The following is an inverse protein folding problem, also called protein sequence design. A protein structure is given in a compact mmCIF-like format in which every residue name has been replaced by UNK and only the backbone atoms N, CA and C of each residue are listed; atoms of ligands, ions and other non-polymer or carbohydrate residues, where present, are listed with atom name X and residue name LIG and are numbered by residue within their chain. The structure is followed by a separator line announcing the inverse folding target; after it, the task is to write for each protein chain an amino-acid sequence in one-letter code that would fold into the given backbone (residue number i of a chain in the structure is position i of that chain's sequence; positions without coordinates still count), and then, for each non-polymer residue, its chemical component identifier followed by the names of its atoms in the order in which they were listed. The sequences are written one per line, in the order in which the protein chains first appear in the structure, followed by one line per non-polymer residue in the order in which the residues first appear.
data_IF_339567176361
#
_entry.id   IF_339567176361
#
_cell.length_a   1.000
_cell.length_b   1.000
_cell.length_c   1.000
_cell.angle_alpha   90.00
_cell.angle_beta   90.00
_cell.angle_gamma   90.00
#
_symmetry.space_group_name_H-M   'P 1'
#
loop_
_entity.id
_entity.type
_entity.pdbx_description
1 polymer ?
#
# COMPACT_ATOMS: atom_id res chain seq x y z
N UNK A 1 2.65 -15.42 15.69
CA UNK A 1 1.62 -14.41 16.49
C UNK A 1 0.45 -14.32 15.48
N UNK A 2 -0.57 -15.05 15.96
CA UNK A 2 -1.90 -14.79 15.58
C UNK A 2 -3.26 -13.75 16.72
N UNK A 3 -3.65 -13.05 16.17
CA UNK A 3 -4.13 -11.52 16.95
C UNK A 3 -5.58 -11.58 16.29
N UNK A 4 -7.11 -12.72 16.85
CA UNK A 4 -8.15 -12.70 16.14
C UNK A 4 -9.06 -11.99 17.05
N UNK A 5 -9.82 -11.14 16.55
CA UNK A 5 -11.17 -10.82 17.08
C UNK A 5 -12.57 -10.53 15.91
N UNK A 6 -13.23 -10.20 16.67
CA UNK A 6 -14.55 -9.85 15.67
C UNK A 6 -14.26 -8.16 15.30
N UNK A 7 -14.96 -7.57 14.34
CA UNK A 7 -14.37 -6.20 14.06
C UNK A 7 -15.52 -5.28 14.61
N UNK A 8 -15.69 -4.83 15.55
CA UNK A 8 -16.21 -3.33 16.59
C UNK A 8 -16.65 -2.26 15.24
N UNK A 9 -17.53 -1.35 15.86
CA UNK A 9 -18.03 -0.44 14.96
C UNK A 9 -17.15 0.27 14.95
N UNK A 10 -16.84 1.02 13.41
CA UNK A 10 -16.12 1.71 12.93
C UNK A 10 -14.45 1.50 12.47
N UNK A 11 -14.04 0.32 12.27
CA UNK A 11 -12.98 -0.25 11.91
C UNK A 11 -13.29 -0.60 10.37
N UNK A 12 -12.35 0.04 9.79
CA UNK A 12 -12.37 -0.32 8.50
C UNK A 12 -11.58 -1.55 7.77
N UNK A 13 -12.60 -2.56 7.80
CA UNK A 13 -12.44 -3.81 6.63
C UNK A 13 -10.91 -3.17 6.04
N UNK A 14 -9.99 -4.25 5.93
CA UNK A 14 -8.98 -4.34 4.69
C UNK A 14 -7.71 -3.62 5.06
N UNK A 15 -7.73 -2.40 5.62
CA UNK A 15 -6.51 -1.57 6.51
C UNK A 15 -6.41 -1.70 7.34
N UNK A 16 -6.75 -1.04 8.70
CA UNK A 16 -6.53 -1.14 9.77
C UNK A 16 -7.78 -1.53 11.07
N UNK A 17 -7.25 -2.24 12.00
CA UNK A 17 -8.03 -2.27 13.39
C UNK A 17 -7.50 -1.34 14.68
N UNK A 18 -6.76 -0.22 14.79
CA UNK A 18 -6.87 0.73 15.42
C UNK A 18 -7.81 1.41 15.62
N UNK A 19 -9.13 1.71 17.19
CA UNK A 19 -10.14 2.75 16.81
C UNK A 19 -8.93 4.35 17.16
N UNK A 20 -9.65 5.46 17.03
CA UNK A 20 -8.67 6.35 17.30
C UNK A 20 -8.64 6.86 18.96
N UNK A 21 -8.78 5.79 20.02
CA UNK A 21 -8.69 5.50 21.39
C UNK A 21 -7.00 5.03 21.04
N UNK A 22 -7.19 4.19 20.34
CA UNK A 22 -5.54 3.81 20.19
C UNK A 22 -4.22 4.13 19.91
N UNK A 23 -3.39 3.80 20.35
CA UNK A 23 -1.91 5.03 20.45
C UNK A 23 -0.81 3.71 20.04
N UNK A 24 0.17 4.89 19.11
CA UNK A 24 1.30 4.16 18.48
C UNK A 24 1.85 4.30 19.57
N UNK A 25 2.98 3.02 19.73
CA UNK A 25 4.48 2.83 20.50
C UNK A 25 5.35 3.90 20.24
N UNK A 26 5.72 4.70 20.74
CA UNK A 26 7.10 5.62 20.20
C UNK A 26 8.06 4.49 20.37
N UNK A 27 8.76 4.55 18.83
CA UNK A 27 9.83 3.83 18.74
C UNK A 27 11.33 4.25 19.40
N UNK A 28 12.07 3.35 19.77
CA UNK A 28 13.25 3.84 20.43
C UNK A 28 14.32 4.47 19.70
N UNK A 29 14.84 5.43 20.01
CA UNK A 29 15.94 6.21 19.13
C UNK A 29 16.61 5.02 18.24
N UNK A 30 16.75 5.24 17.18
CA UNK A 30 17.82 4.25 15.77
C UNK A 30 18.69 4.07 16.66
N UNK A 31 19.68 2.60 17.14
CA UNK A 31 20.31 1.93 17.18
C UNK A 31 22.05 2.88 16.49
N UNK A 32 22.81 3.03 17.41
CA UNK A 32 24.03 4.34 16.80
C UNK A 32 25.11 3.60 16.46
N UNK A 33 25.21 4.12 14.97
CA UNK A 33 26.51 3.95 13.96
C UNK A 33 25.79 2.41 13.39
N UNK A 34 24.96 1.87 12.97
CA UNK A 34 23.99 1.03 12.07
C UNK A 34 23.58 1.85 10.86
N UNK A 35 24.14 1.63 9.61
CA UNK A 35 23.33 1.64 8.59
C UNK A 35 22.16 0.48 8.50
N UNK A 36 20.94 0.61 8.29
CA UNK A 36 20.07 -0.26 8.07
C UNK A 36 20.74 -1.46 7.00
N UNK A 37 20.11 -2.68 6.90
CA UNK A 37 20.72 -3.65 6.09
C UNK A 37 19.83 -3.59 5.43
N UNK A 38 19.85 -5.19 4.39
CA UNK A 38 18.33 -5.55 3.57
C UNK A 38 17.81 -6.06 4.62
N UNK A 39 16.44 -5.92 4.48
CA UNK A 39 15.11 -5.83 4.97
C UNK A 39 14.69 -7.05 4.48
N UNK A 40 14.14 -7.89 5.50
CA UNK A 40 13.79 -9.64 5.04
C UNK A 40 12.98 -10.67 5.61
N UNK A 41 12.41 -10.09 6.78
CA UNK A 41 11.32 -10.33 7.29
C UNK A 41 11.52 -9.15 9.03
N UNK A 42 10.42 -9.95 9.64
CA UNK A 42 10.03 -9.17 10.84
C UNK A 42 10.87 -9.84 12.11
N UNK A 43 11.46 -10.34 12.32
CA UNK A 43 12.31 -11.23 13.05
C UNK A 43 13.74 -10.19 12.98
N UNK A 44 13.93 -10.28 11.92
CA UNK A 44 15.44 -9.46 11.51
C UNK A 44 15.50 -8.22 11.67
N UNK A 45 14.42 -7.25 11.16
CA UNK A 45 14.13 -5.70 11.53
C UNK A 45 13.88 -5.57 13.63
N UNK A 46 13.20 -6.49 13.59
CA UNK A 46 12.58 -6.24 15.54
C UNK A 46 13.95 -6.89 16.30
N UNK A 47 15.16 -7.50 16.01
CA UNK A 47 16.43 -8.21 16.71
C UNK A 47 17.07 -6.63 16.09
N UNK A 48 17.47 -6.43 15.09
CA UNK A 48 17.89 -4.99 15.05
C UNK A 48 17.42 -3.49 15.17
N UNK A 49 16.09 -3.60 15.65
CA UNK A 49 15.82 -2.11 15.97
C UNK A 49 15.26 -1.76 17.46
N UNK A 50 14.68 -3.37 18.13
CA UNK A 50 13.84 -3.21 19.12
C UNK A 50 15.08 -3.75 20.71
N UNK A 51 15.95 -2.88 21.43
CA UNK A 51 16.47 -3.71 22.74
C UNK A 51 15.48 -4.66 23.24
N UNK A 52 15.99 -5.69 23.93
CA UNK A 52 15.54 -6.69 24.54
C UNK A 52 15.52 -6.28 26.03
N UNK A 53 14.33 -6.42 26.49
CA UNK A 53 14.30 -6.41 28.11
C UNK A 53 15.36 -6.93 28.89
N UNK A 54 14.79 -6.98 30.50
CA UNK A 54 15.68 -7.36 31.41
C UNK A 54 16.03 -9.06 31.15
N UNK A 55 14.84 -9.42 30.46
CA UNK A 55 14.73 -10.92 30.27
C UNK A 55 15.51 -11.30 29.01
N UNK A 56 16.06 -10.61 28.13
CA UNK A 56 16.52 -10.73 26.57
C UNK A 56 15.42 -11.03 25.83
N UNK A 57 14.10 -10.51 26.01
CA UNK A 57 12.92 -11.05 25.27
C UNK A 57 12.90 -9.42 24.95
N UNK A 58 12.27 -9.70 23.26
CA UNK A 58 12.28 -8.07 22.42
C UNK A 58 10.57 -8.16 22.64
N UNK A 59 10.08 -7.12 23.19
CA UNK A 59 8.85 -6.82 23.85
C UNK A 59 7.87 -5.84 22.16
N UNK A 60 6.87 -6.55 22.00
CA UNK A 60 6.49 -5.39 20.63
C UNK A 60 4.78 -5.52 20.80
N UNK A 61 4.54 -4.64 20.23
CA UNK A 61 2.59 -4.45 20.58
C UNK A 61 1.69 -4.45 19.62
N UNK A 62 0.75 -5.32 19.45
CA UNK A 62 0.64 -5.44 17.90
C UNK A 62 0.19 -4.27 16.79
N UNK A 63 -0.07 -2.74 17.55
CA UNK A 63 -0.37 -1.78 16.99
C UNK A 63 0.86 -1.00 16.54
N UNK A 64 2.07 -1.61 16.88
CA UNK A 64 3.41 -1.18 16.46
C UNK A 64 3.60 -1.97 15.38
N UNK A 65 3.29 -3.67 15.22
CA UNK A 65 3.69 -3.94 13.96
C UNK A 65 3.18 -3.42 12.82
N UNK A 66 1.22 -3.59 12.61
CA UNK A 66 0.29 -3.44 12.02
C UNK A 66 0.80 -1.48 11.90
N UNK A 67 1.45 -0.60 12.13
CA UNK A 67 2.00 0.68 12.08
C UNK A 67 3.07 0.59 11.08
N UNK A 68 4.17 -0.12 11.36
CA UNK A 68 5.45 -0.16 10.76
C UNK A 68 5.32 -1.18 9.73
N UNK A 69 3.94 -2.02 9.08
CA UNK A 69 3.91 -2.79 8.28
C UNK A 69 3.69 -1.87 6.36
N UNK A 70 3.34 -0.83 7.52
CA UNK A 70 3.47 0.16 6.03
C UNK A 70 4.88 0.87 5.97
N UNK A 71 5.24 1.36 6.60
CA UNK A 71 6.91 1.74 5.63
C UNK A 71 7.79 0.75 5.64
N UNK A 72 7.86 -0.58 6.09
CA UNK A 72 8.56 -1.72 5.94
C UNK A 72 8.19 -2.25 4.93
N UNK A 73 7.11 -3.02 4.29
CA UNK A 73 6.55 -3.42 3.01
C UNK A 73 7.14 -2.22 1.94
N UNK A 74 7.08 -1.05 2.35
CA UNK A 74 7.58 -0.22 1.40
C UNK A 74 9.37 -0.33 1.34
N UNK A 75 9.90 -0.41 2.06
CA UNK A 75 11.30 -1.00 1.88
C UNK A 75 11.54 -1.74 1.67
N UNK A 76 10.87 -3.10 1.63
CA UNK A 76 11.44 -4.20 1.55
C UNK A 76 10.94 -4.01 -0.40
N UNK A 77 9.81 -3.59 -0.91
CA UNK A 77 9.55 -3.53 -1.98
C UNK A 77 10.57 -2.76 -2.89
N UNK A 78 11.38 -1.35 -2.44
CA UNK A 78 11.85 -0.49 -2.87
C UNK A 78 13.19 -1.36 -2.96
N UNK A 79 13.69 -2.32 -1.76
CA UNK A 79 15.05 -3.16 -2.15
C UNK A 79 14.92 -4.07 -3.05
N UNK A 80 13.61 -4.62 -2.96
CA UNK A 80 13.98 -5.86 -4.26
C UNK A 80 13.08 -5.41 -5.68
N UNK A 81 12.77 -4.04 -5.80
CA UNK A 81 13.26 -3.67 -7.05
C UNK A 81 14.40 -3.11 -7.48
N UNK A 82 15.65 -2.68 -6.60
CA UNK A 82 16.99 -2.13 -6.34
C UNK A 82 16.41 -0.82 -6.70
N UNK A 83 15.41 0.01 -6.19
CA UNK A 83 15.37 1.70 -6.58
C UNK A 83 16.58 2.18 -6.05
N UNK A 84 17.41 3.31 -6.73
CA UNK A 84 18.40 4.01 -6.42
C UNK A 84 17.23 5.43 -6.31
N UNK A 85 17.31 5.91 -5.47
CA UNK A 85 16.85 7.51 -5.17
C UNK A 85 17.54 8.35 -6.71
N UNK A 86 16.99 9.24 -6.97
CA UNK A 86 17.35 9.63 -8.46
C UNK A 86 18.50 10.98 -7.58
N UNK A 87 19.73 11.19 -8.47
CA UNK A 87 20.51 11.94 -8.56
C UNK A 87 21.04 12.97 -9.65
N UNK A 88 20.82 14.47 -9.02
CA UNK A 88 20.43 14.86 -8.01
C UNK A 88 19.45 14.93 -7.92
N UNK A 89 18.42 15.24 -6.65
CA UNK A 89 17.29 15.64 -6.61
C UNK A 89 16.19 14.32 -5.06
N UNK A 90 15.43 15.12 -4.74
CA UNK A 90 14.30 14.09 -3.77
C UNK A 90 13.88 12.77 -4.45
N UNK A 91 13.62 11.82 -3.57
CA UNK A 91 12.84 10.64 -4.34
C UNK A 91 11.69 10.78 -3.62
N UNK A 92 10.26 11.18 -4.78
CA UNK A 92 8.92 11.60 -4.39
C UNK A 92 8.48 9.92 -4.01
N UNK A 93 7.96 10.22 -3.14
CA UNK A 93 6.80 8.71 -2.79
C UNK A 93 5.12 9.22 -2.68
N UNK A 94 4.51 8.89 -3.34
CA UNK A 94 3.22 9.34 -3.24
C UNK A 94 2.27 7.83 -2.70
N UNK A 95 1.79 8.33 -1.59
CA UNK A 95 1.10 7.41 -1.15
C UNK A 95 -0.48 7.55 -1.48
N UNK A 96 -1.25 6.89 -2.58
CA UNK A 96 -2.18 6.96 -3.04
C UNK A 96 -3.62 5.92 -2.52
N UNK A 97 -4.55 6.63 -2.60
CA UNK A 97 -5.72 6.54 -1.51
C UNK A 97 -5.33 6.34 -0.22
N UNK A 98 -4.76 7.48 0.16
CA UNK A 98 -4.33 7.71 1.89
C UNK A 98 -5.90 8.22 2.22
N UNK A 99 -6.18 7.93 3.58
CA UNK A 99 -7.13 8.05 4.44
C UNK A 99 -6.56 8.53 6.20
N UNK A 100 -7.68 9.46 6.07
CA UNK A 100 -7.27 10.21 7.77
C UNK A 100 -7.44 9.26 8.95
N UNK A 101 -7.79 7.91 8.78
CA UNK A 101 -7.64 6.88 9.63
C UNK A 101 -6.22 6.07 9.62
N UNK A 102 -5.76 6.02 8.40
CA UNK A 102 -4.69 5.11 8.18
C UNK A 102 -3.65 5.68 8.23
N UNK A 103 -2.86 6.16 6.45
CA UNK A 103 -1.76 6.68 6.33
C UNK A 103 -1.59 8.14 6.93
N UNK A 104 -2.51 8.60 6.55
CA UNK A 104 -2.01 10.15 7.48
C UNK A 104 -2.41 10.05 9.12
N UNK A 105 -3.28 9.23 9.19
CA UNK A 105 -3.01 9.08 10.99
C UNK A 105 -1.41 8.70 12.02
N UNK A 106 -0.98 8.22 11.00
CA UNK A 106 0.37 7.11 11.11
C UNK A 106 1.44 7.94 10.93
N UNK A 107 1.49 9.02 9.90
CA UNK A 107 1.92 10.02 9.42
C UNK A 107 1.96 11.36 11.01
N UNK A 108 0.90 11.62 11.31
CA UNK A 108 0.68 12.36 12.56
C UNK A 108 1.37 12.09 13.74
N UNK A 109 0.67 10.75 14.01
CA UNK A 109 0.88 10.11 15.39
C UNK A 109 1.69 9.33 15.92
N UNK A 110 3.01 9.02 15.09
CA UNK A 110 3.83 8.35 15.04
C UNK A 110 5.52 8.73 14.36
N UNK A 111 5.95 8.00 14.80
CA UNK A 111 7.55 8.20 13.84
C UNK A 111 7.30 7.34 12.87
N UNK A 112 7.02 6.38 12.67
CA UNK A 112 7.45 5.01 11.51
C UNK A 112 8.03 5.20 10.23
N UNK A 113 7.31 6.24 9.87
CA UNK A 113 7.74 6.47 8.38
C UNK A 113 8.94 6.89 8.47
N UNK A 114 9.93 7.79 9.41
CA UNK A 114 11.35 8.05 9.66
C UNK A 114 12.35 6.72 9.62
N UNK A 115 11.54 5.32 9.55
CA UNK A 115 12.25 4.45 9.61
C UNK A 115 12.77 4.08 7.87
N UNK A 116 12.22 5.12 6.75
CA UNK A 116 12.96 5.13 5.07
C UNK A 116 13.99 5.64 5.20
N UNK A 117 14.26 6.92 6.26
CA UNK A 117 15.59 7.29 6.21
C UNK A 117 16.71 6.66 6.63
N UNK A 118 16.31 5.80 7.34
CA UNK A 118 17.39 4.52 8.24
C UNK A 118 17.81 3.39 6.91
N UNK A 119 17.13 2.92 5.74
CA UNK A 119 17.39 2.11 4.98
C UNK A 119 17.47 2.70 3.72
N UNK A 120 17.41 4.02 3.15
CA UNK A 120 18.08 4.96 1.70
C UNK A 120 18.89 6.15 2.34
N UNK A 121 20.37 5.77 3.40
CA UNK A 121 21.13 6.94 3.66
C UNK A 121 21.34 7.69 2.55
N UNK A 122 21.39 9.60 2.92
CA UNK A 122 21.91 10.38 2.04
C UNK A 122 20.80 10.47 1.25
N UNK A 123 19.84 10.05 1.05
CA UNK A 123 18.46 10.44 0.19
C UNK A 123 17.55 11.44 0.66
N UNK A 124 17.14 12.32 -0.20
CA UNK A 124 15.88 13.12 0.40
C UNK A 124 14.67 12.26 0.27
N UNK A 125 13.84 11.93 1.34
CA UNK A 125 12.01 11.37 0.58
C UNK A 125 11.63 12.63 0.96
N UNK A 126 10.52 12.35 -0.54
CA UNK A 126 9.53 13.54 -0.12
C UNK A 126 7.82 12.45 -0.31
N UNK A 127 7.69 12.40 0.95
CA UNK A 127 6.08 11.56 1.22
C UNK A 127 4.95 12.60 1.06
N UNK A 128 3.99 12.23 0.02
CA UNK A 128 2.85 12.64 -0.26
C UNK A 128 1.35 11.67 -0.05
N UNK A 129 0.64 12.09 0.84
CA UNK A 129 -0.22 11.32 1.55
C UNK A 129 -1.61 12.22 0.39
N UNK A 130 -1.93 11.18 -0.71
CA UNK A 130 -3.07 11.71 -1.59
C UNK A 130 -4.13 11.03 -1.26
N UNK A 131 -5.53 11.15 -0.95
CA UNK A 131 -6.77 10.70 -1.23
C UNK A 131 -7.93 11.71 -0.76
N UNK A 132 -8.85 11.07 -1.48
CA UNK A 132 -10.25 11.46 -1.25
C UNK A 132 -10.66 11.59 0.71
N UNK A 133 -9.94 10.64 1.28
CA UNK A 133 -10.43 10.74 2.37
C UNK A 133 -9.62 11.03 3.84
N UNK A 134 -8.35 11.60 2.72
CA UNK A 134 -7.61 12.80 3.75
C UNK A 134 -8.40 14.06 4.39
N UNK A 135 -8.07 14.42 5.66
CA UNK A 135 -8.27 15.59 6.26
C UNK A 135 -8.88 16.45 5.77
N UNK A 136 -9.43 17.24 5.48
CA UNK A 136 -9.38 18.87 4.99
C UNK A 136 -8.40 19.63 5.77
N UNK A 137 -7.93 19.68 6.98
CA UNK A 137 -7.30 20.29 7.87
C UNK A 137 -5.81 19.98 7.26
N UNK A 138 -5.78 18.91 6.97
CA UNK A 138 -4.27 18.50 6.62
C UNK A 138 -3.95 18.87 5.23
N UNK A 139 -4.73 18.76 4.17
CA UNK A 139 -3.99 19.26 3.13
C UNK A 139 -3.29 20.35 2.73
N UNK A 140 -2.01 20.39 1.92
CA UNK A 140 -1.48 20.79 1.89
C UNK A 140 -0.16 21.16 3.41
N UNK A 141 -0.72 20.85 4.84
CA UNK A 141 0.40 20.51 5.76
C UNK A 141 1.59 19.75 5.44
N UNK A 142 2.46 20.43 5.30
CA UNK A 142 3.89 19.53 5.08
C UNK A 142 4.64 19.56 6.94
N UNK A 143 5.61 18.51 7.30
CA UNK A 143 6.40 18.30 8.07
C UNK A 143 7.53 17.88 7.54
N UNK A 144 8.73 18.35 8.36
CA UNK A 144 9.84 18.00 7.83
C UNK A 144 10.75 17.39 9.23
N UNK A 145 11.34 16.18 8.93
CA UNK A 145 12.30 15.55 9.79
C UNK A 145 13.88 15.62 9.05
N UNK A 146 14.63 16.20 9.80
CA UNK A 146 16.20 16.55 9.04
C UNK A 146 17.12 15.11 10.10
N UNK A 147 17.04 13.86 9.87
CA UNK A 147 17.58 12.89 10.61
C UNK A 147 19.12 12.73 10.42
N UNK A 148 19.54 12.00 11.15
CA UNK A 148 21.33 12.07 10.64
C UNK A 148 21.61 11.17 9.21
N UNK A 149 20.85 9.99 9.03
CA UNK A 149 20.47 9.25 8.09
C UNK A 149 20.10 10.05 6.47
N UNK A 150 19.48 11.09 6.83
CA UNK A 150 18.56 11.38 5.71
C UNK A 150 17.55 12.83 6.27
N UNK A 151 16.83 13.17 4.70
CA UNK A 151 15.86 14.08 5.20
C UNK A 151 14.51 13.79 4.59
N UNK A 152 13.66 13.47 5.46
CA UNK A 152 12.52 13.50 5.24
C UNK A 152 11.28 14.55 5.46
N UNK A 153 10.57 15.19 4.25
CA UNK A 153 9.11 15.70 4.13
C UNK A 153 8.08 15.11 4.16
N UNK A 154 7.30 15.71 4.94
CA UNK A 154 6.04 14.98 4.12
C UNK A 154 4.73 15.82 3.95
N UNK A 155 3.48 15.86 3.48
CA UNK A 155 2.45 16.31 3.37
C UNK A 155 1.37 15.59 2.94
N UNK A 156 0.14 15.88 3.36
CA UNK A 156 -0.78 15.44 2.83
C UNK A 156 -1.78 16.22 1.43
N UNK A 157 -2.32 15.58 0.70
CA UNK A 157 -3.36 16.23 -0.76
C UNK A 157 -4.42 15.52 -0.29
N UNK A 158 -5.72 16.00 -0.30
CA UNK A 158 -6.97 15.75 -0.32
C UNK A 158 -7.00 15.72 -1.81
N UNK A 159 -7.57 14.99 -2.38
CA UNK A 159 -8.03 14.48 -3.98
C UNK A 159 -7.33 13.81 -4.54
N UNK A 160 -8.17 13.15 -5.51
CA UNK A 160 -7.15 11.77 -6.28
C UNK A 160 -6.07 12.06 -6.94
N UNK A 161 -5.34 10.71 -7.63
CA UNK A 161 -3.86 11.07 -8.17
C UNK A 161 -3.76 12.22 -9.30
N UNK A 162 -5.40 11.89 -10.53
CA UNK A 162 -5.24 12.52 -11.16
C UNK A 162 -5.44 14.25 -10.82
N UNK A 163 -5.65 14.61 -9.78
CA UNK A 163 -6.05 15.84 -9.32
C UNK A 163 -5.00 16.09 -8.94
N UNK A 164 -3.63 15.52 -8.26
CA UNK A 164 -2.86 16.10 -7.43
C UNK A 164 -1.62 16.04 -9.23
N UNK A 165 -1.47 15.04 -10.11
CA UNK A 165 -0.58 15.34 -11.26
C UNK A 165 -0.92 16.36 -12.25
N UNK A 166 -2.04 17.25 -11.90
CA UNK A 166 -2.96 18.25 -12.70
C UNK A 166 -2.53 19.28 -12.34
N UNK A 167 -2.71 19.22 -10.94
CA UNK A 167 -2.08 20.35 -10.16
C UNK A 167 -0.34 20.48 -9.85
N UNK A 168 0.31 19.47 -10.20
CA UNK A 168 1.48 19.28 -10.25
C UNK A 168 2.36 18.68 -11.03
N UNK A 169 2.67 19.25 -11.79
CA UNK A 169 2.78 18.93 -13.53
C UNK A 169 3.84 17.88 -13.17
N UNK A 170 4.84 18.23 -12.34
CA UNK A 170 6.41 18.55 -12.18
C UNK A 170 7.18 16.74 -12.12
N UNK A 171 5.73 15.80 -11.30
CA UNK A 171 6.19 14.67 -11.02
C UNK A 171 6.76 13.46 -12.39
N UNK A 172 8.04 13.05 -12.34
CA UNK A 172 8.77 12.32 -13.20
C UNK A 172 8.37 10.97 -13.16
N UNK A 173 8.51 9.89 -13.82
CA UNK A 173 8.62 8.47 -13.85
C UNK A 173 10.70 8.07 -13.35
N UNK A 174 11.11 8.80 -13.13
CA UNK A 174 12.33 8.95 -12.62
C UNK A 174 12.83 9.30 -11.01
N UNK A 175 11.90 10.31 -10.82
CA UNK A 175 12.23 10.73 -9.28
C UNK A 175 10.66 10.27 -8.45
N UNK A 176 9.82 9.30 -9.10
CA UNK A 176 8.53 9.50 -8.32
C UNK A 176 8.10 8.06 -8.44
N UNK A 177 7.45 7.94 -7.05
CA UNK A 177 6.98 6.15 -6.82
C UNK A 177 5.60 6.30 -6.37
N UNK A 178 4.83 5.79 -6.68
CA UNK A 178 3.57 5.70 -6.23
C UNK A 178 3.39 4.03 -5.02
N UNK A 179 2.72 4.64 -4.35
CA UNK A 179 2.20 3.19 -3.34
C UNK A 179 1.16 3.40 -3.34
N UNK A 180 0.27 1.99 -3.53
CA UNK A 180 -1.21 2.32 -2.21
C UNK A 180 -1.13 0.97 -1.62
N UNK A 181 -1.55 1.37 -0.08
CA UNK A 181 -1.20 -0.04 0.57
C UNK A 181 -2.85 -0.15 0.66
N UNK A 182 -3.19 -1.68 0.30
CA UNK A 182 -4.70 -2.00 0.90
C UNK A 182 -5.77 -1.37 0.34
N UNK A 183 -5.46 -0.90 -1.00
CA UNK A 183 -6.70 0.35 -2.02
C UNK A 183 -7.75 -0.41 -1.85
N UNK A 184 -8.15 -1.70 -1.50
CA UNK A 184 -9.61 -2.12 -1.96
C UNK A 184 -9.82 -2.80 -3.25
N UNK A 185 -9.22 -1.65 -4.49
CA UNK A 185 -9.85 -1.50 -5.83
C UNK A 185 -9.94 -3.19 -6.42
N UNK A 186 -9.69 -4.18 -6.14
CA UNK A 186 -9.59 -5.79 -6.65
C UNK A 186 -10.54 -6.03 -5.62
N UNK A 187 -11.85 -5.64 -4.84
CA UNK A 187 -12.60 -6.52 -3.54
C UNK A 187 -13.71 -6.67 -4.51
N UNK A 188 -13.71 -8.32 -4.83
CA UNK A 188 -14.70 -8.42 -5.77
C UNK A 188 -16.38 -9.09 -4.92
N UNK A 189 -16.15 -9.47 -3.47
CA UNK A 189 -16.61 -10.01 -2.66
C UNK A 189 -17.91 -9.89 -2.85
N UNK A 190 -19.24 -10.95 -3.21
CA UNK A 190 -20.50 -11.03 -3.43
C UNK A 190 -21.12 -10.00 -2.08
N UNK A 191 -21.05 -9.97 -0.95
CA UNK A 191 -21.43 -8.83 -0.22
C UNK A 191 -21.22 -7.57 -0.55
N UNK A 192 -20.41 -7.24 -0.65
CA UNK A 192 -19.85 -5.46 -1.07
C UNK A 192 -20.09 -5.78 -2.66
N UNK A 193 -20.89 -6.33 -3.08
CA UNK A 193 -20.88 -6.30 -4.88
C UNK A 193 -21.60 -4.66 -5.43
N UNK A 194 -21.79 -3.83 -4.67
CA UNK A 194 -22.28 -2.52 -5.33
C UNK A 194 -21.13 -2.09 -4.48
N UNK A 195 -20.58 -1.90 -3.33
CA UNK A 195 -19.28 -0.79 -2.51
C UNK A 195 -18.10 -1.12 -3.66
N UNK A 196 -17.79 -2.06 -3.47
CA UNK A 196 -16.40 -2.35 -4.29
C UNK A 196 -16.37 -2.39 -5.43
N UNK A 197 -17.78 -2.61 -6.45
CA UNK A 197 -17.16 -2.07 -7.39
C UNK A 197 -17.10 -0.73 -7.82
N UNK A 198 -18.17 0.28 -7.06
CA UNK A 198 -17.58 1.76 -7.21
C UNK A 198 -16.57 2.07 -6.55
N UNK A 199 -15.83 1.63 -5.98
CA UNK A 199 -14.69 1.48 -5.25
C UNK A 199 -13.49 1.41 -6.46
N UNK A 200 -13.59 0.15 -7.32
CA UNK A 200 -12.56 0.14 -8.26
C UNK A 200 -13.37 1.14 -9.74
N UNK A 201 -14.56 1.21 -9.75
CA UNK A 201 -14.79 2.44 -10.75
C UNK A 201 -13.87 3.69 -10.16
N UNK A 202 -14.24 4.19 -8.89
CA UNK A 202 -13.15 5.41 -8.68
C UNK A 202 -11.89 5.41 -9.24
N UNK A 203 -11.10 4.13 -8.63
CA UNK A 203 -9.69 4.47 -9.00
C UNK A 203 -9.78 4.07 -10.35
N UNK A 204 -9.93 3.86 -11.03
CA UNK A 204 -9.58 3.57 -12.50
C UNK A 204 -9.16 5.07 -13.31
N UNK A 205 -9.78 6.34 -13.44
CA UNK A 205 -8.81 6.81 -14.23
C UNK A 205 -7.72 7.54 -13.39
N UNK A 206 -7.22 6.91 -12.13
CA UNK A 206 -5.88 7.47 -11.41
C UNK A 206 -5.36 5.81 -12.11
N UNK A 207 -5.54 4.87 -12.66
CA UNK A 207 -4.51 3.84 -12.51
C UNK A 207 -4.53 4.13 -14.40
N UNK A 208 -4.96 4.50 -15.05
CA UNK A 208 -4.96 4.72 -16.12
C UNK A 208 -3.94 6.09 -16.59
N UNK A 209 -3.94 7.13 -15.44
CA UNK A 209 -3.01 8.71 -15.44
C UNK A 209 -1.67 7.20 -15.33
N UNK A 210 -1.88 7.01 -14.01
CA UNK A 210 -0.47 6.36 -13.37
C UNK A 210 0.20 5.68 -14.44
N UNK A 211 -0.12 4.46 -15.49
CA UNK A 211 0.41 3.43 -16.60
C UNK A 211 0.55 4.40 -17.29
N UNK A 212 0.25 6.17 -17.72
CA UNK A 212 0.57 6.60 -18.70
C UNK A 212 1.51 7.56 -18.47
N UNK A 213 1.98 8.16 -17.58
CA UNK A 213 3.19 8.57 -16.73
C UNK A 213 4.07 7.99 -16.94
N UNK A 214 4.08 6.33 -16.77
CA UNK A 214 4.91 5.15 -16.55
C UNK A 214 5.60 5.18 -15.51
N UNK A 215 5.27 5.64 -13.96
CA UNK A 215 5.47 5.34 -12.89
C UNK A 215 5.40 4.33 -12.21
N UNK A 216 6.31 4.13 -11.40
CA UNK A 216 6.61 2.29 -10.67
C UNK A 216 5.65 2.60 -9.98
N UNK A 217 4.99 1.79 -9.24
CA UNK A 217 3.24 1.54 -8.59
C UNK A 217 3.67 0.49 -8.00
N UNK A 218 3.85 0.51 -6.29
CA UNK A 218 3.77 -0.87 -5.85
C UNK A 218 2.34 -1.04 -4.66
N UNK A 219 1.99 -1.77 -4.91
CA UNK A 219 0.70 -1.91 -4.35
C UNK A 219 0.59 -3.45 -2.69
N UNK A 220 0.19 -2.67 -1.97
CA UNK A 220 -0.28 -3.96 -1.09
C UNK A 220 -1.48 -4.40 -0.98
N UNK A 221 -1.97 -6.21 -0.76
CA UNK A 221 -3.57 -6.44 -0.42
C UNK A 221 -3.66 -6.73 0.81
N UNK A 222 -5.24 -7.09 0.98
CA UNK A 222 -5.30 -7.54 1.91
C UNK A 222 -5.40 -9.19 2.40
N UNK A 223 -5.87 -9.41 1.62
CA UNK A 223 -5.94 -11.49 1.34
C UNK A 223 -5.57 -11.32 -0.55
N UNK A 224 -5.10 -12.56 -0.50
CA UNK A 224 -4.94 -13.35 -2.01
C UNK A 224 -6.51 -14.15 -2.40
N UNK A 225 -7.29 -14.18 -1.92
CA UNK A 225 -8.81 -14.55 -2.74
C UNK A 225 -9.52 -13.70 -3.00
N UNK A 226 -9.91 -12.49 -2.57
CA UNK A 226 -10.78 -11.22 -3.12
C UNK A 226 -9.73 -10.60 -3.85
N UNK A 227 -8.70 -9.73 -3.02
CA UNK A 227 -8.02 -8.31 -3.56
C UNK A 227 -7.27 -8.49 -4.33
N UNK A 228 -6.31 -9.11 -4.14
CA UNK A 228 -4.89 -9.76 -5.16
C UNK A 228 -5.61 -10.10 -6.05
N UNK A 229 -6.89 -11.24 -6.24
CA UNK A 229 -7.27 -11.47 -7.37
C UNK A 229 -8.02 -10.42 -8.46
N UNK A 230 -8.44 -9.52 -8.04
CA UNK A 230 -9.40 -8.86 -8.57
C UNK A 230 -8.34 -7.65 -8.86
N UNK A 231 -7.61 -7.04 -8.05
CA UNK A 231 -6.15 -6.03 -8.44
C UNK A 231 -5.73 -6.74 -9.89
N UNK A 232 -4.93 -8.22 -9.60
CA UNK A 232 -4.38 -8.52 -10.87
C UNK A 232 -4.94 -8.61 -12.25
N UNK A 233 -6.40 -9.02 -11.81
CA UNK A 233 -7.48 -9.13 -13.14
C UNK A 233 -7.47 -7.58 -13.55
N UNK A 234 -7.75 -6.68 -12.74
CA UNK A 234 -7.63 -5.16 -13.45
C UNK A 234 -6.08 -4.72 -14.04
N UNK A 235 -5.18 -5.14 -13.60
CA UNK A 235 -3.60 -5.17 -14.10
C UNK A 235 -3.33 -5.65 -15.16
N UNK A 236 -3.37 -6.93 -14.84
CA UNK A 236 -2.92 -7.84 -16.31
C UNK A 236 -4.06 -7.84 -17.36
N UNK A 237 -4.95 -8.07 -17.09
CA UNK A 237 -6.10 -8.25 -17.89
C UNK A 237 -6.59 -7.41 -18.42
N UNK A 238 -6.71 -5.84 -17.82
CA UNK A 238 -7.75 -5.04 -18.49
C UNK A 238 -6.86 -3.96 -18.89
N UNK A 239 -5.61 -3.29 -18.08
CA UNK A 239 -5.02 -2.58 -18.17
C UNK A 239 -3.61 -3.04 -18.75
N UNK A 240 -3.56 -4.30 -19.11
CA UNK A 240 -2.48 -4.63 -19.68
C UNK A 240 -0.97 -4.34 -19.21
N UNK A 241 -0.86 -3.91 -17.71
CA UNK A 241 0.03 -3.27 -17.15
C UNK A 241 1.56 -4.34 -17.02
N UNK A 242 2.51 -3.70 -17.15
CA UNK A 242 3.71 -4.90 -16.69
C UNK A 242 3.94 -5.03 -15.26
N UNK A 243 4.04 -6.35 -15.02
CA UNK A 243 4.46 -6.80 -13.54
C UNK A 243 5.75 -6.57 -13.50
N UNK A 244 6.53 -5.34 -12.96
CA UNK A 244 7.95 -5.29 -12.72
C UNK A 244 8.27 -5.77 -11.07
N UNK A 245 7.35 -6.09 -10.43
CA UNK A 245 7.69 -7.17 -8.99
C UNK A 245 6.04 -7.90 -9.42
N UNK A 246 6.72 -9.66 -9.50
CA UNK A 246 5.46 -10.55 -9.39
C UNK A 246 5.17 -10.30 -7.93
N UNK A 247 3.28 -10.68 -7.54
CA UNK A 247 3.02 -11.37 -6.63
C UNK A 247 3.38 -11.68 -5.73
N UNK A 248 3.78 -11.23 -4.58
CA UNK A 248 3.73 -12.27 -3.14
C UNK A 248 3.72 -11.98 -2.12
N UNK A 249 4.04 -13.05 -1.12
CA UNK A 249 3.49 -12.28 0.37
C UNK A 249 4.38 -11.29 0.70
N UNK A 250 3.99 -10.56 1.51
CA UNK A 250 5.12 -9.55 2.62
C UNK A 250 5.29 -10.37 3.50
N UNK A 251 6.79 -9.93 3.95
CA UNK A 251 7.23 -10.37 5.34
C UNK A 251 6.69 -9.38 6.04
N UNK A 252 5.96 -8.22 5.79
CA UNK A 252 5.99 -7.24 6.97
C UNK A 252 4.21 -7.06 6.67
N UNK A 253 4.17 -8.12 6.99
CA UNK A 253 1.96 -8.30 7.40
C UNK A 253 1.64 -7.65 8.48
N UNK A 254 0.61 -7.02 8.57
CA UNK A 254 0.15 -6.17 9.93
C UNK A 254 -0.19 -7.88 10.57
N UNK A 255 -0.18 -7.57 12.25
CA UNK A 255 -0.15 -8.91 13.16
C UNK A 255 -1.63 -8.73 13.32
N UNK A 256 -2.42 -7.81 13.21
CA UNK A 256 -3.87 -7.98 13.82
C UNK A 256 -4.94 -8.68 12.55
N UNK A 257 -5.67 -9.39 12.37
CA UNK A 257 -6.77 -9.94 11.45
C UNK A 257 -7.97 -10.01 11.76
N UNK A 258 -8.86 -9.22 10.46
CA UNK A 258 -9.92 -9.43 10.68
C UNK A 258 -11.07 -10.42 10.17
N UNK A 259 -12.14 -11.03 10.88
CA UNK A 259 -12.88 -11.98 10.47
C UNK A 259 -14.47 -11.36 10.42
N UNK A 260 -14.75 -11.60 9.10
CA UNK A 260 -16.12 -11.42 9.28
C UNK A 260 -17.03 -12.58 9.96
N UNK A 261 -17.79 -12.65 11.06
CA UNK A 261 -18.28 -13.77 11.53
C UNK A 261 -19.90 -13.54 10.93
N UNK A 262 -20.73 -14.09 11.15
CA UNK A 262 -20.98 -15.76 11.31
C UNK A 262 -21.26 -16.67 9.74
N UNK A 263 -21.29 -16.38 8.67
CA UNK A 263 -21.41 -17.63 8.05
C UNK A 263 -20.39 -18.44 7.37
N UNK A 264 -20.83 -19.72 7.24
CA UNK A 264 -19.58 -20.86 6.72
C UNK A 264 -18.63 -20.62 6.02
N UNK A 265 -18.38 -19.33 5.74
CA UNK A 265 -17.12 -18.83 4.90
C UNK A 265 -16.04 -17.66 5.75
N UNK A 266 -15.30 -18.40 6.60
CA UNK A 266 -14.30 -16.89 6.93
C UNK A 266 -13.93 -16.50 6.15
N UNK A 267 -14.13 -15.21 5.63
CA UNK A 267 -13.22 -14.21 5.10
C UNK A 267 -12.23 -13.46 6.02
N UNK A 268 -11.58 -13.36 5.26
CA UNK A 268 -10.21 -12.70 6.27
C UNK A 268 -9.62 -11.38 5.75
N UNK A 269 -9.43 -10.16 6.36
CA UNK A 269 -8.57 -9.53 6.01
C UNK A 269 -7.34 -9.27 6.56
N UNK A 270 -5.65 -8.98 6.30
CA UNK A 270 -4.81 -8.58 7.04
C UNK A 270 -4.30 -7.47 6.32
N UNK A 271 -3.39 -6.58 6.86
CA UNK A 271 -3.48 -5.54 5.95
C UNK A 271 -1.80 -5.99 5.28
N UNK A 272 -0.91 -5.33 4.03
CA UNK A 272 -0.04 -5.62 3.61
C UNK A 272 0.48 -7.27 3.54
N UNK A 273 -0.87 -8.15 3.33
CA UNK A 273 -0.48 -9.62 3.38
C UNK A 273 0.24 -10.19 2.16
N UNK A 274 -0.48 -9.59 0.95
CA UNK A 274 0.84 -9.38 -0.19
C UNK A 274 1.33 -8.11 -0.92
N UNK A 275 2.21 -8.13 -1.98
CA UNK A 275 3.00 -6.96 -3.01
C UNK A 275 3.13 -7.48 -3.87
N UNK A 276 2.37 -6.40 -4.59
CA UNK A 276 3.10 -6.58 -6.14
C UNK A 276 3.73 -5.24 -6.50
N UNK A 277 4.01 -5.09 -8.08
CA UNK A 277 4.93 -3.66 -8.71
C UNK A 277 4.32 -3.31 -9.75
N UNK A 278 3.58 -2.86 -10.78
CA UNK A 278 3.84 -2.36 -12.07
C UNK A 278 3.93 -1.14 -12.76
N UNK A 279 4.70 -1.23 -13.72
CA UNK A 279 5.11 -0.17 -14.35
C UNK A 279 4.68 -0.27 -15.70
N UNK A 280 4.49 1.06 -16.58
CA UNK A 280 4.29 1.49 -17.95
C UNK A 280 3.16 0.19 -18.28
N UNK A 281 3.03 -0.65 -19.61
CA UNK A 281 2.23 -1.52 -20.09
C UNK A 281 3.01 -2.35 -20.72
N UNK A 282 2.59 -4.05 -21.13
CA UNK A 282 2.94 -4.83 -21.97
C UNK A 282 3.16 -4.43 -23.70
N UNK A 283 3.85 -4.64 -24.48
CA UNK A 283 4.20 -4.24 -25.65
C UNK A 283 2.56 -4.47 -26.25
N UNK A 284 2.65 -4.23 -27.18
CA UNK A 284 1.29 -4.26 -28.20
C UNK A 284 -0.02 -4.43 -27.64
N UNK A 285 -0.07 -4.00 -26.10
CA UNK A 285 -1.37 -3.31 -25.17
C UNK A 285 -2.39 -2.37 -26.66
N UNK A 286 -3.69 -2.97 -26.31
CA UNK A 286 -4.44 -1.97 -27.01
C UNK A 286 -4.63 -0.33 -26.31
N UNK A 287 -4.52 0.52 -27.12
CA UNK A 287 -4.67 1.91 -26.38
C UNK A 287 -5.38 2.06 -25.47
N UNK A 288 -5.12 2.61 -24.07
CA UNK A 288 -5.62 3.41 -22.63
C UNK A 288 -7.03 3.36 -23.33
N UNK A 289 -8.15 2.85 -22.14
CA UNK A 289 -8.99 3.88 -22.29
C UNK A 289 -8.81 5.36 -22.36
N UNK A 290 -9.68 6.16 -22.47
CA UNK A 290 -9.86 7.72 -22.10
C UNK A 290 -9.90 7.78 -20.94
N UNK A 291 -9.56 8.58 -19.94
CA UNK A 291 -9.15 8.88 -18.40
C UNK A 291 -10.81 9.58 -18.23
N UNK A 292 -11.58 9.80 -18.96
CA UNK A 292 -13.06 9.73 -19.10
C UNK A 292 -13.69 8.36 -18.55
N UNK A 293 -14.26 8.38 -17.24
CA UNK A 293 -14.84 7.16 -16.71
C UNK A 293 -16.01 6.45 -18.16
N UNK A 294 -15.85 5.15 -18.28
CA UNK A 294 -16.87 4.41 -19.34
C UNK A 294 -18.35 4.70 -19.12
N UNK A 295 -19.21 5.24 -19.52
CA UNK A 295 -20.28 5.30 -19.33
C UNK A 295 -21.37 4.08 -18.68
N UNK A 296 -22.19 3.74 -18.42
CA UNK A 296 -23.06 2.91 -17.48
C UNK A 296 -22.72 1.15 -18.01
N UNK A 297 -22.75 1.22 -19.52
CA UNK A 297 -22.95 0.18 -20.45
C UNK A 297 -21.33 -0.42 -20.47
N UNK A 298 -20.35 0.31 -20.71
CA UNK A 298 -19.22 0.12 -20.41
C UNK A 298 -18.48 0.04 -19.46
N UNK A 299 -18.79 0.36 -18.47
CA UNK A 299 -18.42 0.02 -16.98
C UNK A 299 -18.92 -1.46 -16.40
N UNK A 300 -20.53 -1.48 -16.92
CA UNK A 300 -20.71 -3.14 -17.05
C UNK A 300 -20.31 -4.21 -17.68
N UNK A 301 -19.57 -4.01 -18.95
CA UNK A 301 -18.54 -4.95 -19.50
C UNK A 301 -17.50 -5.13 -18.80
N UNK A 302 -17.04 -3.77 -18.13
CA UNK A 302 -15.47 -3.67 -17.41
C UNK A 302 -15.41 -4.76 -16.15
N UNK A 303 -16.78 -4.82 -15.81
CA UNK A 303 -16.95 -5.50 -14.60
C UNK A 303 -16.97 -6.87 -14.88
N UNK A 304 -17.88 -7.26 -15.78
CA UNK A 304 -17.95 -8.82 -16.11
C UNK A 304 -16.68 -9.33 -16.75
N UNK A 305 -15.72 -8.57 -17.23
CA UNK A 305 -14.09 -8.81 -17.82
C UNK A 305 -13.20 -9.03 -16.18
N UNK A 306 -13.84 -8.07 -15.39
CA UNK A 306 -12.62 -8.55 -14.21
C UNK A 306 -13.14 -9.60 -13.25
N UNK A 307 -14.39 -10.09 -13.02
CA UNK A 307 -15.31 -11.27 -11.94
C UNK A 307 -14.75 -12.31 -13.44
N UNK A 308 -15.07 -12.34 -14.76
CA UNK A 308 -14.42 -13.35 -15.48
C UNK A 308 -12.67 -13.77 -15.13
N UNK A 309 -12.17 -12.73 -15.35
CA UNK A 309 -10.66 -12.73 -15.24
C UNK A 309 -9.72 -13.23 -13.86
N UNK A 310 -10.71 -12.67 -12.65
CA UNK A 310 -10.35 -13.10 -11.16
C UNK A 310 -10.91 -14.59 -11.18
N UNK A 311 -11.75 -15.00 -11.76
CA UNK A 311 -12.62 -16.45 -11.87
C UNK A 311 -11.34 -17.35 -12.45
N UNK A 312 -10.62 -17.02 -13.81
CA UNK A 312 -9.89 -17.66 -14.01
C UNK A 312 -8.36 -17.88 -13.88
N UNK A 313 -7.54 -16.54 -12.89
CA UNK A 313 -6.52 -16.74 -12.03
C UNK A 313 -6.99 -17.65 -10.61
N UNK A 314 -8.09 -17.72 -10.33
CA UNK A 314 -8.38 -18.61 -9.28
C UNK A 314 -8.22 -20.10 -9.59
N UNK A 315 -8.72 -20.25 -10.78
CA UNK A 315 -8.70 -21.84 -11.49
C UNK A 315 -7.48 -22.02 -11.77
N UNK A 316 -6.43 -21.17 -12.57
CA UNK A 316 -4.89 -21.75 -12.25
C UNK A 316 -4.20 -21.83 -10.89
N UNK A 317 -4.22 -21.45 -10.05
CA UNK A 317 -3.91 -21.13 -8.73
C UNK A 317 -4.01 -22.25 -7.99
N UNK A 318 -5.49 -23.05 -8.27
CA UNK A 318 -5.83 -24.56 -7.32
C UNK A 318 -4.83 -25.76 -8.41
N UNK A 319 -4.53 -25.45 -9.45
CA UNK A 319 -3.90 -26.24 -10.12
C UNK A 319 -2.03 -26.09 -9.20
N UNK A 320 -1.78 -25.46 -8.72
CA UNK A 320 -0.54 -25.38 -8.13
C UNK A 320 -0.39 -25.46 -6.95
N UNK A 321 -1.53 -25.33 -6.04
CA UNK A 321 -1.15 -25.86 -5.20
C UNK A 321 -1.67 -27.13 -4.07
N UNK A 322 -1.08 -28.73 -4.95
CA UNK A 322 -1.11 -29.42 -4.58
C UNK A 322 0.79 -29.94 -4.53
N UNK A 323 1.14 -29.94 -3.14
CA UNK A 323 2.12 -30.31 -2.92
C UNK A 323 3.23 -31.30 -3.72
#
# INVERSE_FOLDING_TARGET
MRFEHDAPYGQCVGTLRWSEQDRFPVLAPWPRGEVAGTLTNWRDYLEMRLPPDATGTIRVEPPMLDGLSYPLTLVYALQRLRMQPPSPGPLTLLVVGASSKAEERLMRESTYWYELTHFFPGTQIELVFCGPEISHASHGRSTRHAGRHGALSSRCYHGTLGELLRTEPHHTAEDTIVVGFNTGMGNTSAGMAKGGFMLMQSWLPDLVDLLRVGFVAIFTCANDYSDLRGELAIFAQILRAELVLPPQRSPFKAATVVRESDAEKCEWSCSSCYLYAVCGRVDGAPPLPASSMPGAEGMAELVAKVKKAAKALARTQTVSSVP
#
